data_IF_623916368747
#
_entry.id   IF_623916368747
#
_cell.length_a   1.000
_cell.length_b   1.000
_cell.length_c   1.000
_cell.angle_alpha   90.00
_cell.angle_beta   90.00
_cell.angle_gamma   90.00
#
_symmetry.space_group_name_H-M   'P 1'
#
loop_
_entity.id
_entity.type
_entity.pdbx_description
1 polymer ?
#
# COMPACT_ATOMS: atom_id res chain seq x y z
N UNK A 1 -5.77 -18.01 30.57
CA UNK A 1 -6.10 -17.26 28.93
C UNK A 1 -7.01 -17.97 28.43
N UNK A 2 -8.13 -17.57 28.65
CA UNK A 2 -9.21 -18.71 27.60
C UNK A 2 -8.69 -18.68 26.14
N UNK A 3 -9.51 -19.95 25.14
CA UNK A 3 -9.24 -20.13 23.39
C UNK A 3 -10.36 -18.77 23.08
N UNK A 4 -11.33 -18.32 24.01
CA UNK A 4 -12.18 -17.09 23.12
C UNK A 4 -10.96 -15.26 23.44
N UNK A 5 -10.15 -15.71 24.62
CA UNK A 5 -9.69 -14.11 24.59
C UNK A 5 -8.65 -14.28 23.54
N UNK A 6 -7.67 -15.67 23.35
CA UNK A 6 -7.06 -15.93 22.11
C UNK A 6 -7.16 -15.32 21.03
N UNK A 7 -8.77 -16.39 20.39
CA UNK A 7 -9.27 -15.69 19.03
C UNK A 7 -9.60 -14.37 18.99
N UNK A 8 -10.62 -13.69 20.34
CA UNK A 8 -10.49 -12.30 19.69
C UNK A 8 -9.18 -11.40 19.97
N UNK A 9 -8.04 -11.92 19.88
CA UNK A 9 -6.52 -11.06 20.11
C UNK A 9 -6.33 -11.07 18.84
N UNK A 10 -6.56 -12.89 18.00
CA UNK A 10 -6.09 -13.06 16.98
C UNK A 10 -6.96 -12.29 15.69
N UNK A 11 -7.97 -12.13 15.87
CA UNK A 11 -9.20 -12.01 14.88
C UNK A 11 -8.86 -10.26 15.04
N UNK A 12 -8.70 -9.12 16.58
CA UNK A 12 -8.22 -8.14 15.78
C UNK A 12 -7.14 -7.59 15.80
N UNK A 13 -6.30 -8.62 15.95
CA UNK A 13 -4.80 -8.28 15.27
C UNK A 13 -5.18 -8.14 13.48
N UNK A 14 -5.63 -9.25 12.86
CA UNK A 14 -5.86 -9.45 11.61
C UNK A 14 -6.68 -8.14 11.11
N UNK A 15 -7.71 -7.65 12.08
CA UNK A 15 -8.33 -6.48 11.64
C UNK A 15 -7.49 -5.38 11.42
N UNK A 16 -6.53 -5.00 12.43
CA UNK A 16 -6.10 -4.00 12.23
C UNK A 16 -4.92 -3.69 11.38
N UNK A 17 -4.34 -5.37 10.65
CA UNK A 17 -3.73 -5.67 9.91
C UNK A 17 -4.16 -4.77 8.44
N UNK A 18 -5.55 -5.36 8.26
CA UNK A 18 -6.28 -5.41 7.32
C UNK A 18 -6.36 -3.15 7.19
N UNK A 19 -6.78 -2.71 8.33
CA UNK A 19 -7.14 -1.53 8.54
C UNK A 19 -6.31 -0.90 7.70
N UNK A 20 -4.79 -0.74 8.48
CA UNK A 20 -3.47 -0.48 8.04
C UNK A 20 -3.46 -0.48 6.36
N UNK A 21 -3.73 -1.85 5.98
CA UNK A 21 -3.92 -1.95 4.33
C UNK A 21 -4.33 -0.94 3.26
N UNK A 22 -5.78 -0.72 4.18
CA UNK A 22 -7.10 0.06 3.69
C UNK A 22 -6.26 1.09 3.52
N UNK A 23 -5.70 1.67 4.48
CA UNK A 23 -4.95 3.15 4.71
C UNK A 23 -4.44 3.20 3.79
N UNK A 24 -3.29 2.77 3.26
CA UNK A 24 -2.38 2.61 2.23
C UNK A 24 -2.91 2.82 0.91
N UNK A 25 -3.81 1.91 0.49
CA UNK A 25 -4.90 1.65 -0.40
C UNK A 25 -5.12 2.95 -0.85
N UNK A 26 -6.20 3.60 -0.10
CA UNK A 26 -6.89 4.67 0.27
C UNK A 26 -5.57 5.91 -0.39
N UNK A 27 -4.81 5.63 0.27
CA UNK A 27 -3.17 7.11 -0.11
C UNK A 27 -3.31 6.83 -1.29
N UNK A 28 -2.57 5.73 -1.75
CA UNK A 28 -2.13 5.32 -3.16
C UNK A 28 -3.42 5.97 -4.37
N UNK A 29 -4.33 5.84 -3.99
CA UNK A 29 -5.87 6.16 -4.77
C UNK A 29 -5.77 7.84 -5.00
N UNK A 30 -5.29 8.32 -3.85
CA UNK A 30 -5.72 9.75 -3.84
C UNK A 30 -4.31 10.81 -4.54
N UNK A 31 -3.31 9.47 -4.07
CA UNK A 31 -2.53 9.82 -5.43
C UNK A 31 -1.68 9.46 -6.58
N UNK A 32 -2.63 8.81 -7.54
CA UNK A 32 -2.85 7.96 -8.61
C UNK A 32 -2.47 9.09 -10.07
N UNK A 33 -2.82 10.42 -9.92
CA UNK A 33 -2.24 11.58 -10.62
C UNK A 33 -1.23 12.34 -10.29
N UNK A 34 -0.89 11.91 -8.85
CA UNK A 34 0.29 12.94 -8.62
C UNK A 34 1.61 11.97 -9.02
N UNK A 35 2.25 13.41 -9.87
CA UNK A 35 4.03 13.02 -10.66
C UNK A 35 4.46 12.52 -9.11
N UNK A 36 5.35 11.78 -9.93
CA UNK A 36 6.68 11.03 -9.12
C UNK A 36 5.76 10.33 -7.86
N UNK A 37 4.71 10.08 -7.75
CA UNK A 37 4.33 9.26 -6.30
C UNK A 37 4.92 7.68 -6.78
N UNK A 38 4.99 7.23 -5.45
CA UNK A 38 5.55 5.84 -5.59
C UNK A 38 4.59 5.04 -4.45
N UNK A 39 3.71 4.12 -5.33
CA UNK A 39 2.65 3.33 -4.33
C UNK A 39 3.34 2.71 -3.31
N UNK A 40 2.61 2.72 -1.95
CA UNK A 40 2.95 2.34 -0.78
C UNK A 40 2.60 0.99 -0.93
N UNK A 41 4.13 0.17 0.04
CA UNK A 41 3.01 -1.20 -0.32
C UNK A 41 3.46 -1.96 1.38
N UNK A 42 2.69 -3.09 1.56
CA UNK A 42 2.89 -3.39 3.16
C UNK A 42 2.80 -4.83 2.91
N UNK A 43 3.12 -5.61 3.57
CA UNK A 43 3.17 -6.94 3.93
C UNK A 43 2.34 -7.74 5.51
N UNK A 44 1.67 -8.47 5.26
CA UNK A 44 1.49 -9.52 6.16
C UNK A 44 2.19 -10.05 7.03
N UNK A 45 2.66 -10.70 8.43
CA UNK A 45 3.25 -11.65 8.94
C UNK A 45 2.47 -12.13 10.17
N UNK A 46 2.90 -13.32 10.13
CA UNK A 46 2.13 -14.14 10.95
C UNK A 46 3.40 -14.47 11.79
N UNK A 47 2.86 -14.19 13.46
CA UNK A 47 3.74 -14.15 14.24
C UNK A 47 3.58 -15.44 14.91
N UNK A 48 4.07 -16.86 15.25
CA UNK A 48 3.60 -18.08 15.84
C UNK A 48 4.03 -17.79 17.49
N UNK A 49 3.29 -18.26 18.23
CA UNK A 49 2.94 -18.14 19.48
C UNK A 49 2.38 -19.36 20.10
N UNK A 50 3.22 -19.78 21.51
CA UNK A 50 2.84 -21.10 22.19
C UNK A 50 1.39 -21.02 22.37
N UNK A 51 0.36 -19.61 22.32
CA UNK A 51 -1.03 -19.55 23.20
C UNK A 51 -1.72 -18.78 21.73
N UNK A 52 -0.95 -18.77 20.67
CA UNK A 52 -1.74 -19.04 19.42
C UNK A 52 -1.03 -17.62 18.86
N UNK A 53 -1.53 -17.33 17.25
CA UNK A 53 -0.84 -16.14 16.42
C UNK A 53 -1.49 -15.38 16.48
N UNK A 54 -1.02 -14.34 15.76
CA UNK A 54 -1.23 -12.85 15.66
C UNK A 54 -1.01 -11.99 14.19
N UNK A 55 -1.61 -12.14 13.55
CA UNK A 55 -1.15 -11.03 12.51
C UNK A 55 -0.75 -9.87 12.71
N UNK A 56 0.47 -9.28 12.11
CA UNK A 56 1.17 -7.75 12.13
C UNK A 56 1.09 -7.78 10.54
N UNK A 57 1.47 -6.04 10.41
CA UNK A 57 2.21 -5.77 9.33
C UNK A 57 3.85 -5.30 9.05
N UNK A 58 4.49 -5.54 7.99
CA UNK A 58 5.46 -5.34 7.82
C UNK A 58 6.02 -3.77 7.59
N UNK A 59 7.14 -3.38 7.26
CA UNK A 59 7.48 -2.04 6.85
C UNK A 59 6.77 -1.57 6.01
N UNK A 60 6.58 -0.27 6.00
CA UNK A 60 6.00 0.38 4.72
C UNK A 60 6.85 0.16 3.37
N UNK A 61 7.16 -0.32 2.68
CA UNK A 61 7.79 -0.18 1.51
C UNK A 61 7.52 0.64 -0.30
N UNK A 62 8.35 1.51 -0.42
CA UNK A 62 7.87 2.13 -1.44
C UNK A 62 7.99 0.97 -2.82
N UNK A 63 7.05 1.08 -3.91
CA UNK A 63 7.32 0.31 -5.12
C UNK A 63 8.13 1.04 -5.96
N UNK A 64 9.32 0.04 -6.21
CA UNK A 64 10.62 0.47 -7.40
C UNK A 64 10.50 0.01 -8.74
N UNK A 65 9.38 0.29 -9.11
CA UNK A 65 9.21 0.07 -10.56
C UNK A 65 9.37 1.45 -11.20
N UNK A 66 9.55 1.09 -12.20
CA UNK A 66 10.14 2.73 -13.02
C UNK A 66 8.41 3.25 -13.36
N UNK A 67 8.91 4.59 -12.86
CA UNK A 67 8.10 5.70 -13.38
C UNK A 67 7.73 5.84 -14.72
N UNK A 68 5.74 5.41 -14.99
CA UNK A 68 5.23 5.53 -15.94
C UNK A 68 5.53 7.06 -16.54
N UNK A 69 6.01 7.02 -18.17
CA UNK A 69 6.08 8.31 -18.70
C UNK A 69 4.92 8.88 -19.39
N UNK A 70 4.40 10.13 -19.20
CA UNK A 70 3.16 10.45 -19.79
C UNK A 70 3.03 11.86 -20.61
N UNK A 71 2.70 11.68 -22.02
CA UNK A 71 2.62 12.84 -22.59
C UNK A 71 1.65 13.91 -22.72
N UNK A 72 2.45 15.00 -21.65
CA UNK A 72 1.42 16.36 -21.83
C UNK A 72 2.84 17.65 -22.05
N UNK A 73 3.06 18.05 -23.04
CA UNK A 73 4.11 19.31 -23.28
C UNK A 73 3.45 20.61 -22.82
N UNK A 74 2.40 20.51 -22.03
CA UNK A 74 1.53 21.63 -21.20
C UNK A 74 2.07 21.45 -19.65
N UNK A 75 2.04 20.60 -19.64
CA UNK A 75 2.52 19.99 -18.34
C UNK A 75 3.62 20.63 -17.34
N UNK A 76 3.63 21.36 -16.42
CA UNK A 76 4.93 22.09 -15.88
C UNK A 76 6.14 21.02 -15.44
N UNK A 77 6.01 19.82 -15.41
CA UNK A 77 6.95 19.31 -15.16
C UNK A 77 7.17 18.30 -16.38
N UNK A 78 7.05 18.79 -17.05
CA UNK A 78 7.17 17.81 -19.14
C UNK A 78 8.62 18.60 -19.33
N UNK A 79 9.47 17.58 -19.33
CA UNK A 79 10.63 17.61 -20.25
C UNK A 79 10.42 17.93 -21.91
N UNK A 80 11.67 18.33 -22.43
CA UNK A 80 12.14 18.53 -23.27
C UNK A 80 11.11 17.88 -24.76
N UNK A 81 11.28 16.50 -24.33
CA UNK A 81 10.07 15.78 -25.52
C UNK A 81 8.71 15.89 -24.83
N UNK A 82 7.99 16.79 -24.18
CA UNK A 82 7.08 16.58 -23.71
C UNK A 82 6.33 15.54 -22.65
N UNK A 83 7.63 14.95 -21.86
CA UNK A 83 6.67 13.78 -20.73
C UNK A 83 7.56 14.48 -19.38
N UNK A 84 6.11 13.24 -18.72
CA UNK A 84 6.41 14.00 -17.29
C UNK A 84 6.67 12.38 -16.80
N UNK A 85 7.37 12.36 -15.52
CA UNK A 85 7.02 10.92 -15.02
C UNK A 85 5.44 11.15 -14.02
N UNK A 86 4.95 9.98 -14.22
CA UNK A 86 3.65 9.91 -13.40
C UNK A 86 3.70 8.99 -12.16
N UNK A 87 2.51 8.25 -11.31
CA UNK A 87 2.57 7.87 -10.30
C UNK A 87 2.42 6.27 -10.69
N UNK A 88 3.21 5.47 -9.54
CA UNK A 88 2.84 3.59 -9.91
C UNK A 88 2.02 3.20 -9.36
N UNK A 89 0.59 3.81 -9.29
CA UNK A 89 -0.47 3.17 -9.09
C UNK A 89 -1.17 2.75 -9.94
N UNK A 90 -1.77 1.86 -9.92
CA UNK A 90 -2.93 1.02 -10.63
C UNK A 90 -4.13 0.90 -10.11
N UNK A 91 -4.88 1.76 -10.32
CA UNK A 91 -6.31 1.50 -9.71
C UNK A 91 -6.71 0.52 -9.40
N UNK A 92 -6.54 -0.04 -11.03
CA UNK A 92 -7.39 -2.08 -10.70
C UNK A 92 -6.80 -2.94 -9.66
N UNK A 93 -5.49 -2.53 -9.60
CA UNK A 93 -4.44 -3.24 -8.36
C UNK A 93 -5.37 -2.88 -7.19
N UNK A 94 -5.43 -1.32 -6.82
CA UNK A 94 -5.76 -0.79 -5.40
C UNK A 94 -7.25 -1.44 -5.44
N UNK A 95 -7.84 -1.33 -6.43
CA UNK A 95 -9.33 -1.75 -6.11
C UNK A 95 -9.60 -3.09 -5.94
N UNK A 96 -8.77 -3.90 -6.62
CA UNK A 96 -8.76 -5.42 -5.99
C UNK A 96 -8.09 -6.01 -4.67
#
# INVERSE_FOLDING_TARGET
MTNITKTMAAAASGMAAQSARLRLSSENIANVDTPGYRRKLTSFQQIARPDGGVVTTGPVRLDQTPLPKTYDPAHPLADEQGYYEGSTVDLMVELA
#
